data_IF_595464556397
#
_entry.id   IF_595464556397
#
_cell.length_a   1.000
_cell.length_b   1.000
_cell.length_c   1.000
_cell.angle_alpha   90.00
_cell.angle_beta   90.00
_cell.angle_gamma   90.00
#
_symmetry.space_group_name_H-M   'P 1'
#
loop_
_entity.id
_entity.type
_entity.pdbx_description
1 polymer ?
#
# COMPACT_ATOMS: atom_id res chain seq x y z
N UNK A 1 13.48 10.25 -11.27
CA UNK A 1 12.23 10.51 -11.95
C UNK A 1 10.95 9.27 -11.33
N UNK A 2 10.19 9.77 -9.72
CA UNK A 2 9.59 8.99 -9.06
C UNK A 2 8.10 8.52 -10.12
N UNK A 3 7.83 7.18 -10.50
CA UNK A 3 6.93 6.66 -10.72
C UNK A 3 6.16 5.70 -10.39
N UNK A 4 4.72 5.57 -10.61
CA UNK A 4 3.59 4.51 -9.98
C UNK A 4 4.34 3.83 -9.39
N UNK A 5 4.28 3.48 -7.67
CA UNK A 5 4.69 2.62 -6.77
C UNK A 5 6.22 2.34 -6.95
N UNK A 6 6.99 2.86 -8.01
CA UNK A 6 8.79 2.49 -8.14
C UNK A 6 9.19 2.57 -7.20
N UNK A 7 8.67 3.52 -5.92
CA UNK A 7 9.87 4.61 -5.22
C UNK A 7 9.58 3.58 -3.48
N UNK A 8 8.88 2.51 -3.80
CA UNK A 8 8.14 1.43 -2.56
C UNK A 8 8.63 0.27 -2.63
N UNK A 9 9.71 0.19 -1.66
CA UNK A 9 10.44 -0.76 -1.10
C UNK A 9 9.70 -1.85 -1.25
N UNK A 10 8.31 -2.45 -1.86
CA UNK A 10 7.68 -3.64 -1.98
C UNK A 10 8.56 -4.90 -2.28
N UNK A 11 9.17 -5.12 -2.92
CA UNK A 11 10.33 -5.85 -3.88
C UNK A 11 10.91 -6.65 -2.71
N UNK A 12 11.46 -6.11 -1.56
CA UNK A 12 12.53 -6.64 -0.63
C UNK A 12 11.55 -7.45 0.51
N UNK A 13 10.49 -6.93 0.27
CA UNK A 13 9.04 -7.80 1.90
C UNK A 13 9.82 -6.92 2.82
N UNK A 14 9.12 -7.45 3.57
CA UNK A 14 9.40 -7.16 4.92
C UNK A 14 9.93 -7.84 6.06
N UNK A 15 10.51 -8.93 5.31
CA UNK A 15 11.53 -9.78 6.12
C UNK A 15 12.78 -8.84 7.25
N UNK A 16 13.31 -8.28 7.01
CA UNK A 16 13.99 -7.29 7.59
C UNK A 16 13.34 -6.31 8.55
N UNK A 17 11.60 -6.06 8.48
CA UNK A 17 11.76 -5.03 9.09
C UNK A 17 11.29 -5.88 10.21
N UNK A 18 10.76 -7.00 9.67
CA UNK A 18 10.18 -8.03 10.90
C UNK A 18 11.30 -8.62 12.20
N UNK A 19 12.64 -8.73 11.03
CA UNK A 19 13.68 -9.28 12.30
C UNK A 19 14.61 -8.09 13.08
N UNK A 20 14.10 -7.14 12.57
CA UNK A 20 14.66 -5.89 13.50
C UNK A 20 13.28 -5.46 14.24
N UNK A 21 12.16 -6.33 14.41
CA UNK A 21 10.96 -5.95 15.44
C UNK A 21 10.57 -4.34 15.05
N UNK A 22 10.68 -3.81 13.83
CA UNK A 22 10.15 -2.75 13.55
C UNK A 22 8.56 -3.15 12.83
N UNK A 23 8.35 -4.18 12.33
CA UNK A 23 7.08 -4.37 11.82
C UNK A 23 6.59 -5.68 12.64
N UNK A 24 5.86 -6.01 12.57
CA UNK A 24 4.94 -7.02 13.67
C UNK A 24 4.73 -8.19 12.20
N UNK A 25 4.83 -9.33 12.13
CA UNK A 25 4.33 -10.66 11.40
C UNK A 25 2.50 -10.25 10.98
N UNK A 26 1.98 -9.60 12.05
CA UNK A 26 0.50 -9.56 11.70
C UNK A 26 0.37 -7.81 10.79
N UNK A 27 1.24 -7.29 11.01
CA UNK A 27 1.05 -6.06 10.42
C UNK A 27 1.52 -6.18 9.12
N UNK A 28 2.85 -7.31 8.81
CA UNK A 28 3.59 -7.39 7.18
C UNK A 28 2.61 -8.09 6.60
N UNK A 29 1.72 -8.51 7.72
CA UNK A 29 0.34 -9.85 6.01
C UNK A 29 -0.74 -8.88 6.10
N UNK A 30 -1.31 -8.01 7.04
CA UNK A 30 -2.33 -6.83 7.18
C UNK A 30 -2.23 -5.88 5.09
N UNK A 31 -0.97 -5.74 5.02
CA UNK A 31 -0.29 -5.08 3.67
C UNK A 31 0.04 -5.43 2.37
N UNK A 32 0.44 -7.47 2.77
CA UNK A 32 1.13 -8.05 1.69
C UNK A 32 0.24 -8.08 0.15
N UNK A 33 -0.64 -8.32 0.50
CA UNK A 33 -1.95 -8.06 -0.96
C UNK A 33 -1.77 -6.59 -1.49
N UNK A 34 -2.34 -5.56 -0.69
CA UNK A 34 -1.94 -4.40 -1.37
C UNK A 34 -0.45 -4.41 -2.41
N UNK A 35 0.80 -4.60 -0.82
CA UNK A 35 1.83 -3.89 -2.10
C UNK A 35 2.25 -5.28 -2.88
N UNK A 36 1.67 -6.44 -3.12
CA UNK A 36 1.88 -7.07 -4.32
C UNK A 36 1.03 -6.57 -5.32
N UNK A 37 -0.22 -6.03 -5.63
CA UNK A 37 -0.96 -6.06 -6.47
C UNK A 37 -0.75 -4.03 -6.85
N UNK A 38 0.30 -3.37 -6.15
CA UNK A 38 0.44 -2.13 -6.07
C UNK A 38 1.81 -2.05 -7.13
N UNK A 39 3.17 -3.04 -6.83
CA UNK A 39 3.98 -3.70 -7.31
C UNK A 39 3.66 -4.04 -8.53
N UNK A 40 2.50 -4.79 -8.68
CA UNK A 40 2.63 -5.46 -10.47
C UNK A 40 1.46 -3.96 -11.39
N UNK A 41 1.53 -3.21 -10.55
CA UNK A 41 0.62 -2.42 -11.42
C UNK A 41 1.11 -1.36 -11.96
N UNK A 42 0.86 -0.84 -13.35
CA UNK A 42 1.64 -0.33 -14.46
C UNK A 42 -0.05 0.90 -15.12
N UNK A 43 0.88 1.85 -15.18
CA UNK A 43 -0.16 2.96 -15.74
C UNK A 43 -0.73 2.86 -17.09
N UNK A 44 -1.82 3.18 -17.12
CA UNK A 44 -2.02 3.17 -18.82
C UNK A 44 -1.64 3.25 -19.70
N UNK A 45 -1.51 3.20 -20.70
CA UNK A 45 -0.18 3.08 -21.87
C UNK A 45 1.13 3.90 -21.61
N UNK A 46 1.32 3.46 -20.35
CA UNK A 46 2.60 3.69 -19.46
C UNK A 46 2.85 5.11 -19.42
N UNK A 47 1.94 5.87 -19.05
CA UNK A 47 2.11 7.26 -18.91
C UNK A 47 1.73 7.05 -17.45
N UNK A 48 2.45 7.66 -16.67
CA UNK A 48 2.51 7.66 -15.27
C UNK A 48 1.90 8.82 -14.86
N UNK A 49 1.45 10.15 -15.81
CA UNK A 49 0.76 11.49 -15.49
C UNK A 49 -0.49 11.73 -16.53
N UNK A 50 -0.73 10.90 -16.99
CA UNK A 50 -2.46 10.49 -17.50
C UNK A 50 -3.15 10.54 -16.30
N UNK A 51 -3.67 11.50 -15.24
CA UNK A 51 -4.00 11.55 -14.04
C UNK A 51 -5.61 10.69 -14.60
N UNK A 52 -6.12 11.05 -15.48
CA UNK A 52 -7.53 11.42 -16.38
C UNK A 52 -7.41 9.50 -16.83
N UNK A 53 -6.78 9.29 -17.03
CA UNK A 53 -6.45 7.85 -17.57
C UNK A 53 -6.60 7.01 -16.30
N UNK A 54 -5.56 7.01 -14.91
CA UNK A 54 -5.02 6.59 -13.98
C UNK A 54 -6.66 6.48 -12.78
N UNK A 55 -7.40 7.51 -13.07
CA UNK A 55 -7.86 7.46 -12.45
C UNK A 55 -9.72 7.17 -12.74
N UNK A 56 -9.52 6.67 -13.98
CA UNK A 56 -11.05 5.52 -14.91
C UNK A 56 -10.33 4.21 -14.81
N UNK A 57 -9.03 3.89 -14.99
CA UNK A 57 -8.80 2.52 -14.70
C UNK A 57 -9.33 1.63 -13.35
N UNK A 58 -9.89 0.67 -13.85
CA UNK A 58 -10.33 -0.48 -13.39
C UNK A 58 -9.04 -1.16 -12.25
N UNK A 59 -7.86 -1.34 -12.94
CA UNK A 59 -7.06 -2.23 -12.10
C UNK A 59 -6.51 -1.12 -11.07
N UNK A 60 -6.60 0.74 -10.80
CA UNK A 60 -6.42 1.25 -9.98
C UNK A 60 -6.98 1.47 -9.11
N UNK A 61 -8.84 1.24 -9.33
CA UNK A 61 -10.00 1.06 -8.19
C UNK A 61 -9.57 -0.24 -7.80
N UNK A 62 -9.21 -1.50 -7.95
CA UNK A 62 -8.81 -2.75 -7.18
C UNK A 62 -7.69 -2.09 -6.16
N UNK A 63 -6.55 -1.91 -6.81
CA UNK A 63 -5.65 -1.17 -5.67
C UNK A 63 -5.88 0.10 -4.79
N UNK A 64 -7.04 0.80 -4.77
CA UNK A 64 -7.64 1.67 -3.61
C UNK A 64 -8.33 0.96 -3.09
N UNK A 65 -9.26 0.07 -3.44
CA UNK A 65 -10.13 -0.91 -2.25
C UNK A 65 -8.88 -2.06 -1.23
N UNK A 66 -8.19 -2.36 -2.22
CA UNK A 66 -7.00 -3.72 -1.50
C UNK A 66 -6.29 -2.58 -0.70
N UNK A 67 -5.69 -0.75 -0.90
CA UNK A 67 -5.52 -0.27 0.22
C UNK A 67 -6.38 0.68 1.53
N UNK A 68 -7.43 0.44 0.95
CA UNK A 68 -8.46 0.71 2.32
C UNK A 68 -8.70 -0.58 3.56
N UNK A 69 -8.81 -1.34 2.50
CA UNK A 69 -8.77 -3.33 3.50
C UNK A 69 -7.58 -3.41 4.20
N UNK A 70 -6.37 -2.95 3.52
CA UNK A 70 -4.94 -3.09 4.35
C UNK A 70 -4.98 -1.80 5.60
N UNK A 71 -5.50 -1.09 5.41
CA UNK A 71 -5.50 0.45 6.38
C UNK A 71 -6.05 -0.29 7.47
N UNK A 72 -7.86 -0.93 7.31
CA UNK A 72 -8.37 -1.46 8.06
C UNK A 72 -8.24 -1.81 9.15
N UNK A 73 -7.40 -3.13 8.18
CA UNK A 73 -6.62 -3.98 9.34
C UNK A 73 -5.74 -3.84 10.32
N UNK A 74 -4.39 -2.57 9.39
CA UNK A 74 -3.87 -1.61 10.08
C UNK A 74 -4.04 -1.19 11.41
N UNK A 75 -5.15 -0.37 11.11
CA UNK A 75 -6.01 0.37 12.42
C UNK A 75 -6.63 -0.39 13.42
N UNK A 76 -6.96 -1.78 12.99
CA UNK A 76 -7.49 -2.89 14.11
C UNK A 76 -6.36 -3.55 14.63
N UNK A 77 -4.81 -3.37 14.38
CA UNK A 77 -4.06 -3.94 14.85
C UNK A 77 -3.17 -2.80 15.41
N UNK A 78 -3.29 -1.90 15.11
CA UNK A 78 -2.42 -0.57 16.20
C UNK A 78 -3.10 -0.43 17.23
N UNK A 79 -4.04 -0.67 17.45
CA UNK A 79 -4.73 -0.60 18.66
C UNK A 79 -4.82 1.15 19.99
N UNK A 80 -3.89 1.92 19.28
CA UNK A 80 -3.07 2.85 19.77
C UNK A 80 -3.69 3.81 18.93
N UNK A 81 -4.10 4.95 19.77
CA UNK A 81 -4.84 6.49 19.08
C UNK A 81 -3.45 7.04 18.51
N UNK A 82 -3.19 6.74 19.00
CA UNK A 82 -1.35 7.89 18.77
C UNK A 82 -0.71 7.45 17.67
N UNK A 83 -0.86 6.07 17.64
CA UNK A 83 0.07 5.71 15.81
C UNK A 83 -1.18 5.08 14.86
N UNK A 84 -2.39 5.48 14.90
CA UNK A 84 -3.53 5.51 14.07
C UNK A 84 -3.03 6.93 13.40
N UNK A 85 -3.04 8.20 13.77
CA UNK A 85 -3.23 9.44 13.31
C UNK A 85 -2.81 9.95 12.03
N UNK A 86 -2.04 8.73 11.26
CA UNK A 86 -1.67 9.00 9.85
C UNK A 86 -2.49 8.08 9.17
N UNK A 87 -3.30 7.12 9.52
CA UNK A 87 -4.56 6.44 8.86
C UNK A 87 -5.50 6.70 9.26
N UNK A 88 -6.10 7.42 9.65
CA UNK A 88 -7.56 8.47 9.64
C UNK A 88 -7.22 9.40 8.56
N UNK A 89 -8.04 8.82 7.55
CA UNK A 89 -8.44 9.93 6.52
C UNK A 89 -9.31 11.07 7.55
N UNK A 90 -9.04 12.25 7.35
CA UNK A 90 -9.90 13.36 7.96
C UNK A 90 -11.17 13.45 6.25
#
# INVERSE_FOLDING_TARGET
MCRYFDDCPFSSGHAGFIAEGLVSRAEAEAVREFHAAAEACKAPGGNDHDHAAILSDPAWMNIVSLADNARRQLLALLGDPSKCRLLQRE
#
